data_IF_429559808913
#
_entry.id   IF_429559808913
#
_cell.length_a   1.000
_cell.length_b   1.000
_cell.length_c   1.000
_cell.angle_alpha   90.00
_cell.angle_beta   90.00
_cell.angle_gamma   90.00
#
_symmetry.space_group_name_H-M   'P 1'
#
loop_
_entity.id
_entity.type
_entity.pdbx_description
1 polymer ?
#
# COMPACT_ATOMS: atom_id res chain seq x y z
N UNK A 1 12.11 -24.14 14.60
CA UNK A 1 10.87 -25.05 13.74
C UNK A 1 9.74 -24.84 14.40
N UNK A 2 8.41 -24.75 13.55
CA UNK A 2 7.61 -24.17 13.92
C UNK A 2 7.07 -25.85 14.01
N UNK A 3 6.12 -25.98 15.47
CA UNK A 3 5.16 -26.81 15.61
C UNK A 3 3.98 -26.55 15.28
N UNK A 4 3.30 -27.39 14.34
CA UNK A 4 2.30 -27.05 14.15
C UNK A 4 0.79 -27.97 14.44
N UNK A 5 -0.30 -27.81 14.72
CA UNK A 5 -1.10 -28.82 15.52
C UNK A 5 -2.23 -28.88 14.13
N UNK A 6 -2.69 -29.73 14.36
CA UNK A 6 -3.92 -30.43 13.71
C UNK A 6 -4.61 -29.41 12.98
N UNK A 7 -5.01 -28.45 13.14
CA UNK A 7 -5.93 -27.03 12.80
C UNK A 7 -5.18 -26.50 11.80
N UNK A 8 -4.01 -25.60 12.09
CA UNK A 8 -3.04 -25.25 11.35
C UNK A 8 -2.46 -26.13 10.52
N UNK A 9 -2.74 -27.20 10.10
CA UNK A 9 -2.09 -28.86 9.20
C UNK A 9 -3.35 -28.84 8.36
N UNK A 10 -4.52 -28.34 8.64
CA UNK A 10 -5.58 -28.29 8.09
C UNK A 10 -5.77 -27.48 6.84
N UNK A 11 -5.51 -25.93 7.73
CA UNK A 11 -5.86 -24.32 6.83
C UNK A 11 -4.70 -24.71 5.90
N UNK A 12 -3.42 -25.19 5.98
CA UNK A 12 -2.48 -25.32 5.36
C UNK A 12 -2.51 -25.24 3.79
N UNK A 13 -3.40 -27.05 4.13
CA UNK A 13 -3.78 -28.02 3.24
C UNK A 13 -4.74 -27.97 2.15
N UNK A 14 -5.95 -26.80 3.09
CA UNK A 14 -7.23 -26.23 2.60
C UNK A 14 -6.55 -24.98 1.19
N UNK A 15 -5.72 -24.12 1.67
CA UNK A 15 -5.00 -23.31 1.00
C UNK A 15 -4.65 -23.50 -0.69
N UNK A 16 -5.48 -22.41 -1.50
CA UNK A 16 -5.00 -23.10 -2.88
C UNK A 16 -3.82 -22.95 -3.01
N UNK A 17 -2.79 -21.89 -2.43
CA UNK A 17 -1.47 -21.52 -2.92
C UNK A 17 -1.25 -21.33 -1.64
N UNK A 18 0.76 -20.67 -1.40
CA UNK A 18 1.07 -19.82 -0.45
C UNK A 18 1.44 -18.45 -0.34
N UNK A 19 0.19 -17.94 -1.45
CA UNK A 19 0.04 -16.31 -1.20
C UNK A 19 -0.53 -16.06 0.01
N UNK A 20 -0.26 -14.73 0.51
CA UNK A 20 -0.35 -14.37 2.01
C UNK A 20 -2.19 -14.32 1.91
N UNK A 21 -2.97 -13.53 0.95
CA UNK A 21 -4.07 -13.88 1.16
C UNK A 21 -4.95 -15.13 0.95
N UNK A 22 -4.16 -15.99 0.40
CA UNK A 22 -5.08 -17.01 0.04
C UNK A 22 -4.79 -18.07 1.48
N UNK A 23 -3.71 -18.23 2.68
CA UNK A 23 -3.16 -18.65 3.83
C UNK A 23 -4.64 -17.93 4.85
N UNK A 24 -4.73 -16.88 4.64
CA UNK A 24 -5.35 -15.78 5.66
C UNK A 24 -6.42 -16.82 5.53
N UNK A 25 -7.05 -15.73 4.06
CA UNK A 25 -8.40 -16.71 3.65
C UNK A 25 -8.75 -17.85 4.22
N UNK A 26 -7.77 -18.90 4.04
CA UNK A 26 -8.16 -20.55 4.55
C UNK A 26 -8.40 -20.41 6.28
N UNK A 27 -7.88 -19.71 6.62
CA UNK A 27 -7.44 -19.69 8.08
C UNK A 27 -8.53 -19.07 9.03
N UNK A 28 -9.32 -17.62 7.87
CA UNK A 28 -10.75 -17.37 8.29
C UNK A 28 -11.94 -18.01 7.96
N UNK A 29 -11.95 -19.01 6.93
CA UNK A 29 -13.01 -20.06 6.84
C UNK A 29 -12.84 -21.15 7.42
N UNK A 30 -11.86 -21.61 8.29
CA UNK A 30 -11.67 -21.95 9.48
C UNK A 30 -12.71 -22.21 10.45
N UNK A 31 -12.22 -20.28 10.77
CA UNK A 31 -12.61 -20.08 12.02
C UNK A 31 -13.88 -19.82 12.19
N UNK A 32 -14.50 -19.05 10.08
CA UNK A 32 -15.92 -19.33 10.54
C UNK A 32 -16.65 -20.40 10.46
N UNK A 33 -15.96 -21.70 10.27
CA UNK A 33 -16.90 -23.32 10.44
C UNK A 33 -16.73 -23.23 11.86
N UNK A 34 -15.78 -22.91 12.77
CA UNK A 34 -16.29 -22.90 13.97
C UNK A 34 -16.95 -21.80 15.18
N UNK A 35 -17.84 -21.12 14.26
CA UNK A 35 -18.71 -20.02 14.84
C UNK A 35 -18.06 -18.70 14.79
N UNK A 36 -16.99 -18.40 14.61
CA UNK A 36 -16.66 -16.79 14.53
C UNK A 36 -16.90 -15.57 13.55
N UNK A 37 -16.49 -14.51 13.47
CA UNK A 37 -17.60 -13.40 12.27
C UNK A 37 -16.60 -12.45 12.45
N UNK A 38 -15.89 -12.38 11.38
CA UNK A 38 -14.97 -11.27 10.89
C UNK A 38 -15.24 -10.02 9.98
N UNK A 39 -15.28 -8.88 11.10
CA UNK A 39 -16.18 -7.78 10.63
C UNK A 39 -15.42 -6.85 9.54
N UNK A 40 -16.11 -6.37 8.34
CA UNK A 40 -15.25 -5.22 7.90
C UNK A 40 -14.40 -4.60 9.16
N UNK A 41 -13.34 -3.89 8.88
CA UNK A 41 -12.56 -2.85 9.70
C UNK A 41 -13.04 -1.58 9.15
N UNK A 42 -13.32 -1.16 7.70
CA UNK A 42 -13.42 -0.21 6.77
C UNK A 42 -14.42 0.75 7.92
N UNK A 43 -15.73 0.43 7.98
CA UNK A 43 -16.47 1.77 8.91
C UNK A 43 -16.15 2.24 10.19
N UNK A 44 -15.28 1.39 11.11
CA UNK A 44 -14.54 1.64 12.13
C UNK A 44 -13.36 2.41 11.67
N UNK A 45 -12.59 2.79 10.52
CA UNK A 45 -11.05 3.03 10.13
C UNK A 45 -11.23 4.55 9.32
N UNK A 46 -12.38 4.49 9.22
CA UNK A 46 -12.67 5.78 7.82
C UNK A 46 -11.51 7.00 8.06
N UNK A 47 -11.93 7.24 9.17
CA UNK A 47 -11.36 8.70 9.26
C UNK A 47 -9.78 8.50 8.65
N UNK A 48 -9.17 7.11 9.04
CA UNK A 48 -7.75 6.87 8.59
C UNK A 48 -7.15 6.90 6.67
N UNK A 49 -8.19 6.61 6.27
CA UNK A 49 -8.75 6.49 4.56
C UNK A 49 -7.92 7.64 3.99
N UNK A 50 -7.26 7.73 2.85
CA UNK A 50 -6.88 8.90 1.65
C UNK A 50 -7.94 9.48 1.75
N UNK A 51 -8.25 10.78 1.46
CA UNK A 51 -9.29 11.55 1.05
C UNK A 51 -8.49 11.64 -0.61
N UNK A 52 -9.57 12.37 -1.24
CA UNK A 52 -9.48 12.70 -2.69
C UNK A 52 -8.96 14.00 -2.89
N UNK A 53 -7.51 14.26 -3.29
CA UNK A 53 -6.80 15.05 -3.83
C UNK A 53 -5.45 15.37 -2.86
N UNK A 54 -4.92 16.78 -2.97
CA UNK A 54 -4.07 17.02 -2.23
C UNK A 54 -4.47 17.12 -0.24
N UNK A 55 -3.67 15.95 0.37
CA UNK A 55 -4.15 15.82 1.37
C UNK A 55 -3.35 16.82 2.66
N UNK A 56 -2.05 17.43 2.67
CA UNK A 56 -1.59 18.23 3.11
C UNK A 56 -1.26 19.24 2.34
N UNK A 57 -0.77 20.22 3.05
CA UNK A 57 -0.38 21.74 2.93
C UNK A 57 0.19 22.29 1.19
N UNK A 58 0.79 20.80 1.22
CA UNK A 58 1.82 21.10 -0.10
C UNK A 58 1.12 20.50 -1.61
N UNK A 59 1.06 21.21 -2.53
CA UNK A 59 0.45 20.94 -3.77
C UNK A 59 1.76 20.13 -4.51
N UNK A 60 1.74 18.65 -5.31
CA UNK A 60 2.79 18.35 -6.10
C UNK A 60 2.72 18.90 -7.42
N UNK A 61 4.16 18.79 -7.83
CA UNK A 61 4.59 19.92 -8.92
C UNK A 61 3.83 19.40 -9.98
N UNK A 62 3.71 20.08 -11.40
CA UNK A 62 3.05 19.55 -12.51
C UNK A 62 3.93 18.13 -13.11
N UNK A 63 4.86 18.01 -13.16
CA UNK A 63 5.72 17.13 -13.15
C UNK A 63 5.54 15.35 -12.34
N UNK A 64 5.88 15.93 -11.11
CA UNK A 64 4.98 14.88 -10.14
C UNK A 64 3.71 14.26 -10.42
N UNK A 65 2.54 15.23 -10.40
CA UNK A 65 1.63 14.84 -10.76
C UNK A 65 1.00 14.11 -12.38
N UNK A 66 1.57 13.98 -12.95
CA UNK A 66 2.07 13.11 -14.35
C UNK A 66 2.51 12.31 -14.05
N UNK A 67 3.61 11.88 -13.42
CA UNK A 67 4.10 10.78 -12.78
C UNK A 67 3.22 9.96 -12.15
N UNK A 68 2.34 10.17 -11.05
CA UNK A 68 1.43 9.88 -10.50
C UNK A 68 0.50 9.72 -11.62
N UNK A 69 0.06 10.36 -12.41
CA UNK A 69 -1.42 10.02 -13.31
C UNK A 69 -0.94 8.63 -14.73
N UNK A 70 0.28 8.71 -14.28
CA UNK A 70 0.97 7.84 -15.61
C UNK A 70 0.76 6.34 -14.61
N UNK A 71 1.81 6.21 -13.20
CA UNK A 71 1.72 5.44 -12.29
C UNK A 71 0.70 4.32 -11.96
N UNK A 72 -0.45 5.16 -11.66
CA UNK A 72 -1.48 4.60 -11.24
C UNK A 72 -2.15 3.37 -11.86
N UNK A 73 -2.66 3.62 -12.82
CA UNK A 73 -3.06 2.05 -13.41
C UNK A 73 -1.84 0.98 -14.04
N UNK A 74 -0.82 1.55 -14.16
CA UNK A 74 0.13 0.54 -13.83
C UNK A 74 0.24 -0.27 -12.56
N UNK A 75 0.24 0.64 -11.27
CA UNK A 75 -0.10 -0.15 -10.16
C UNK A 75 -0.94 -1.04 -9.21
N UNK A 76 -2.24 -0.08 -10.00
CA UNK A 76 -3.80 -0.78 -10.54
C UNK A 76 -3.88 -2.55 -10.73
N UNK A 77 -2.82 -2.39 -12.16
CA UNK A 77 -3.07 -4.00 -12.75
C UNK A 77 -1.76 -4.98 -12.02
N UNK A 78 -0.14 -4.34 -11.66
CA UNK A 78 0.19 -5.47 -10.85
C UNK A 78 -0.47 -5.78 -9.24
N UNK A 79 -1.00 -4.57 -8.44
CA UNK A 79 -1.90 -5.26 -7.35
C UNK A 79 -2.98 -6.15 -8.08
N UNK A 80 -3.50 -6.28 -9.19
CA UNK A 80 -3.97 -7.54 -9.36
C UNK A 80 -3.44 -8.72 -9.78
N UNK A 81 -2.49 -8.62 -9.99
CA UNK A 81 -1.31 -9.98 -10.00
C UNK A 81 -1.31 -10.54 -8.86
N UNK A 82 -1.39 -9.67 -7.54
CA UNK A 82 -1.30 -10.13 -6.21
C UNK A 82 0.30 -10.31 -6.03
N UNK A 83 1.20 -9.53 -6.74
CA UNK A 83 2.78 -9.30 -6.35
C UNK A 83 2.90 -7.90 -5.65
N UNK A 84 2.52 -7.43 -5.44
CA UNK A 84 2.19 -6.22 -4.32
C UNK A 84 1.63 -5.18 -4.93
N UNK A 85 1.49 -3.63 -4.19
CA UNK A 85 0.69 -2.62 -3.85
C UNK A 85 1.61 -1.31 -4.29
N UNK A 86 2.73 -1.11 -4.01
CA UNK A 86 3.39 -0.33 -4.09
C UNK A 86 4.17 -0.18 -5.67
N UNK A 87 4.49 0.81 -6.54
CA UNK A 87 5.42 1.38 -7.01
C UNK A 87 6.24 2.56 -6.85
N UNK A 88 7.50 2.50 -7.66
CA UNK A 88 8.03 3.67 -7.78
C UNK A 88 8.20 4.48 -9.02
N UNK A 89 7.68 5.35 -9.63
CA UNK A 89 7.89 5.92 -10.80
C UNK A 89 8.88 7.52 -10.73
N UNK A 90 9.52 7.59 -11.65
CA UNK A 90 10.33 8.86 -11.94
C UNK A 90 9.95 8.93 -13.71
N UNK A 91 10.04 10.24 -13.86
CA UNK A 91 9.81 10.86 -15.65
C UNK A 91 9.17 9.57 -16.48
N UNK A 92 7.69 9.31 -15.94
CA UNK A 92 7.07 8.51 -16.45
C UNK A 92 7.71 6.71 -16.47
N UNK A 93 8.52 6.51 -16.26
CA UNK A 93 9.12 5.50 -16.21
C UNK A 93 9.24 4.28 -14.58
N UNK A 94 8.65 3.62 -14.79
CA UNK A 94 9.01 2.75 -13.31
C UNK A 94 9.99 1.95 -13.18
N UNK A 95 10.40 2.64 -11.69
CA UNK A 95 11.78 1.85 -11.61
C UNK A 95 11.80 0.61 -10.72
N UNK A 96 11.04 0.85 -9.85
CA UNK A 96 10.93 -0.32 -8.88
C UNK A 96 9.00 -0.77 -8.25
N UNK A 97 8.93 -2.04 -8.57
CA UNK A 97 7.88 -2.79 -8.01
C UNK A 97 7.74 -3.39 -6.70
N UNK A 98 7.00 -2.95 -5.57
CA UNK A 98 6.88 -4.15 -4.81
C UNK A 98 6.84 -5.17 -4.72
N UNK A 99 7.20 -6.25 -4.29
CA UNK A 99 6.89 -7.23 -4.05
C UNK A 99 6.73 -8.07 -2.20
N UNK A 100 7.62 -9.21 -2.32
CA UNK A 100 7.80 -10.03 -1.18
C UNK A 100 8.74 -9.03 -0.28
N UNK A 101 9.76 -8.07 -0.74
CA UNK A 101 10.60 -7.20 0.01
C UNK A 101 10.13 -6.39 0.66
N UNK A 102 8.40 -5.95 0.76
CA UNK A 102 7.63 -5.09 1.24
C UNK A 102 8.14 -3.33 0.59
N UNK A 103 7.59 -2.25 1.29
CA UNK A 103 7.34 -1.39 0.59
C UNK A 103 8.10 0.04 0.80
N UNK A 104 9.16 -0.22 1.96
CA UNK A 104 10.39 0.01 2.22
C UNK A 104 11.77 0.17 1.23
N UNK A 105 12.10 -1.45 1.26
CA UNK A 105 12.97 -1.60 0.78
C UNK A 105 12.94 -1.56 -1.03
N UNK A 106 11.68 -1.32 -1.43
CA UNK A 106 11.04 -1.16 -2.98
C UNK A 106 11.22 0.41 -3.02
N UNK A 107 10.77 1.17 -2.02
CA UNK A 107 11.60 2.84 -1.99
C UNK A 107 12.92 2.95 -2.41
N UNK A 108 13.97 2.76 -1.03
CA UNK A 108 15.49 2.57 -1.38
C UNK A 108 16.04 1.59 -2.48
N UNK A 109 15.23 0.47 -2.53
CA UNK A 109 16.23 0.35 -4.02
C UNK A 109 15.28 1.14 -5.31
N UNK A 110 14.46 1.89 -5.38
CA UNK A 110 14.16 3.11 -6.19
C UNK A 110 15.10 4.40 -6.48
N UNK A 111 15.59 4.93 -4.67
CA UNK A 111 16.59 5.75 -4.88
C UNK A 111 17.68 5.09 -5.06
N UNK A 112 18.02 4.40 -4.48
CA UNK A 112 19.53 3.41 -5.26
C UNK A 112 19.79 3.76 -7.20
N UNK A 113 18.00 3.21 -7.82
CA UNK A 113 18.45 3.26 -9.04
C UNK A 113 18.47 4.41 -9.91
N UNK A 114 17.46 5.39 -8.96
CA UNK A 114 17.27 6.69 -9.91
C UNK A 114 17.23 8.00 -9.42
N UNK A 115 17.93 8.03 -8.41
CA UNK A 115 18.53 8.72 -7.64
C UNK A 115 16.52 9.64 -6.64
N UNK A 116 17.33 10.98 -6.84
CA UNK A 116 16.01 11.58 -6.23
C UNK A 116 15.23 12.21 -6.99
N UNK A 117 13.88 12.64 -7.00
CA UNK A 117 12.70 12.82 -7.50
C UNK A 117 11.86 11.95 -7.73
N UNK A 118 12.22 10.35 -7.51
CA UNK A 118 11.20 9.43 -7.06
C UNK A 118 9.97 10.31 -6.70
N UNK A 119 8.57 9.26 -7.66
CA UNK A 119 7.27 9.60 -6.79
C UNK A 119 6.63 8.06 -6.75
N UNK A 120 5.88 8.14 -5.30
CA UNK A 120 5.41 6.59 -4.81
C UNK A 120 4.14 6.70 -5.33
N UNK A 121 3.67 5.51 -5.49
CA UNK A 121 1.85 5.07 -5.83
C UNK A 121 1.46 3.50 -5.57
N UNK A 122 0.98 3.86 -4.36
CA UNK A 122 0.60 2.80 -3.74
C UNK A 122 -1.20 2.86 -3.57
N UNK A 123 -1.75 1.68 -3.64
CA UNK A 123 -3.26 1.57 -4.36
C UNK A 123 -3.88 -0.08 -3.78
N UNK A 124 -4.96 -0.13 -3.55
CA UNK A 124 -5.74 -1.37 -3.16
C UNK A 124 -5.96 -2.28 -4.55
N UNK A 125 -6.17 -3.69 -3.91
CA UNK A 125 -6.22 -4.45 -5.33
C UNK A 125 -8.20 -4.08 -5.57
N UNK A 126 -8.15 -4.68 -6.63
CA UNK A 126 -9.74 -4.68 -6.83
C UNK A 126 -10.66 -5.26 -6.35
N UNK A 127 -10.38 -6.47 -6.02
CA UNK A 127 -11.03 -7.37 -5.27
C UNK A 127 -10.30 -7.30 -3.64
N UNK A 128 -9.73 -6.08 -3.14
CA UNK A 128 -9.42 -6.42 -1.83
C UNK A 128 -10.43 -7.07 -0.68
N UNK A 129 -9.58 -7.88 -0.39
CA UNK A 129 -10.98 -8.33 1.15
C UNK A 129 -10.06 -7.64 2.25
N UNK A 130 -10.71 -6.40 2.49
CA UNK A 130 -10.42 -5.43 3.81
C UNK A 130 -10.33 -6.29 5.51
N UNK A 131 -11.10 -7.32 5.34
CA UNK A 131 -10.69 -7.89 6.11
C UNK A 131 -9.74 -8.63 7.26
N UNK A 132 -8.66 -9.05 5.33
CA UNK A 132 -7.49 -9.55 5.44
C UNK A 132 -6.57 -8.88 5.82
N UNK A 133 -6.41 -7.60 4.66
CA UNK A 133 -5.40 -6.97 4.05
C UNK A 133 -5.60 -5.49 4.15
N UNK A 134 -5.22 -4.44 4.98
CA UNK A 134 -5.70 -3.05 4.81
C UNK A 134 -4.27 -2.25 4.11
N UNK A 135 -4.40 -1.98 2.74
CA UNK A 135 -3.43 -1.45 1.93
C UNK A 135 -3.06 0.08 3.16
N UNK A 136 -1.62 -0.04 3.44
CA UNK A 136 -1.50 0.99 4.33
C UNK A 136 0.03 2.02 4.40
N UNK A 137 -0.08 3.13 4.88
CA UNK A 137 1.01 3.87 4.56
C UNK A 137 1.13 4.08 6.47
N UNK A 138 2.47 4.68 6.63
CA UNK A 138 3.29 5.18 7.63
C UNK A 138 4.24 6.06 8.45
N UNK A 139 4.38 5.90 9.23
CA UNK A 139 5.79 7.18 9.49
C UNK A 139 6.73 6.34 8.55
N UNK A 140 7.32 5.07 9.00
CA UNK A 140 8.59 4.59 7.96
C UNK A 140 8.55 4.89 6.70
N UNK A 141 7.11 4.67 5.78
CA UNK A 141 7.31 5.29 4.61
C UNK A 141 7.93 6.36 4.20
N UNK A 142 7.20 7.07 4.99
CA UNK A 142 7.52 8.75 5.20
C UNK A 142 8.99 9.07 5.00
N UNK A 143 9.70 8.47 6.03
CA UNK A 143 10.73 8.24 6.25
C UNK A 143 11.90 7.61 4.90
N UNK A 144 11.63 6.37 4.86
CA UNK A 144 11.73 6.07 2.96
C UNK A 144 12.19 7.14 2.13
N UNK A 145 10.71 8.08 1.77
CA UNK A 145 10.66 8.55 1.16
C UNK A 145 11.61 10.14 1.05
N UNK A 146 11.64 10.41 2.45
CA UNK A 146 12.68 11.62 2.94
C UNK A 146 14.01 10.96 2.70
N UNK A 147 14.80 9.51 2.56
CA UNK A 147 15.67 9.18 2.37
C UNK A 147 16.33 9.07 1.04
N UNK A 148 15.40 8.66 -0.02
CA UNK A 148 15.75 9.11 -1.23
C UNK A 148 14.97 9.76 -1.99
N UNK A 149 15.02 11.05 -1.62
CA UNK A 149 14.16 12.58 -1.64
C UNK A 149 13.17 12.70 -2.91
N UNK A 150 12.45 11.88 -2.31
CA UNK A 150 10.94 11.60 -3.44
C UNK A 150 10.85 13.07 -2.76
N UNK A 151 9.31 13.30 -3.82
CA UNK A 151 8.97 14.77 -3.63
C UNK A 151 7.47 14.65 -3.59
N UNK A 152 6.80 13.12 -3.90
CA UNK A 152 5.44 13.42 -3.79
C UNK A 152 4.89 11.43 -3.66
N UNK A 153 3.89 11.54 -3.04
CA UNK A 153 3.11 9.98 -2.52
C UNK A 153 1.92 10.16 -3.32
N UNK A 154 1.20 9.05 -4.24
CA UNK A 154 -0.18 9.05 -4.08
C UNK A 154 -0.77 7.70 -3.33
N UNK A 155 -1.72 7.72 -3.07
CA UNK A 155 -2.98 6.86 -2.95
C UNK A 155 -4.08 6.71 -3.25
N UNK A 156 -4.32 5.88 -3.47
CA UNK A 156 -5.94 5.47 -4.13
C UNK A 156 -6.65 5.90 -2.77
N UNK A 157 -7.52 7.49 -3.17
CA UNK A 157 -9.07 7.45 -2.38
C UNK A 157 -9.47 6.80 -1.65
N UNK A 158 -9.82 6.59 -0.79
CA UNK A 158 -11.08 5.65 -0.13
C UNK A 158 -10.86 4.33 0.06
N UNK A 159 -9.67 3.52 -0.14
CA UNK A 159 -8.90 2.15 -0.07
C UNK A 159 -7.23 2.44 0.33
N UNK A 160 -6.57 3.45 0.38
CA UNK A 160 -5.72 3.61 1.50
C UNK A 160 -5.51 4.01 3.01
N UNK A 161 -5.05 3.31 3.68
CA UNK A 161 -5.35 3.93 5.36
C UNK A 161 -3.42 4.50 5.42
N UNK A 162 -3.64 5.87 6.32
CA UNK A 162 -2.49 6.27 6.26
C UNK A 162 -2.95 6.26 8.14
N UNK A 163 -1.79 5.69 8.76
CA UNK A 163 -1.43 5.86 10.21
C UNK A 163 -0.70 6.98 10.89
N UNK A 164 -1.66 7.54 12.01
CA UNK A 164 -1.18 8.81 12.62
C UNK A 164 -1.18 9.56 11.49
N UNK A 165 -2.53 10.05 10.92
CA UNK A 165 -2.63 10.22 9.55
C UNK A 165 -2.60 12.08 9.78
N UNK A 166 -2.71 12.50 11.33
CA UNK A 166 -2.69 14.20 11.57
C UNK A 166 -1.04 14.11 11.52
N UNK A 167 -0.11 13.08 12.71
CA UNK A 167 1.36 13.43 12.24
C UNK A 167 2.34 13.13 11.11
N UNK A 168 1.52 12.20 9.88
CA UNK A 168 1.67 11.90 8.54
C UNK A 168 1.83 12.89 8.14
N UNK A 169 1.10 13.65 7.58
CA UNK A 169 0.43 14.91 7.10
C UNK A 169 1.28 16.07 7.47
N UNK A 170 1.54 16.32 8.84
CA UNK A 170 2.52 17.53 9.33
C UNK A 170 3.81 17.12 9.28
N UNK A 171 4.11 15.92 9.47
CA UNK A 171 5.41 15.43 8.99
C UNK A 171 5.95 15.42 6.90
N UNK A 172 4.84 15.19 6.82
CA UNK A 172 5.12 15.27 5.40
C UNK A 172 5.43 16.59 4.97
N UNK A 173 4.51 18.09 4.99
CA UNK A 173 5.03 18.95 4.71
C UNK A 173 6.43 19.51 5.23
N UNK A 174 7.04 18.97 6.75
CA UNK A 174 8.33 19.47 6.97
C UNK A 174 9.27 18.52 6.22
N UNK A 175 9.38 17.39 5.46
CA UNK A 175 9.71 16.78 4.73
C UNK A 175 9.76 17.39 2.67
N UNK A 176 8.71 17.98 2.90
CA UNK A 176 8.37 18.78 1.52
C UNK A 176 7.85 17.53 0.48
N UNK A 177 7.08 16.53 1.05
CA UNK A 177 6.76 15.31 -0.04
C UNK A 177 5.04 15.57 0.11
N UNK A 178 4.62 16.27 -0.90
CA UNK A 178 3.22 16.15 -1.13
C UNK A 178 2.51 14.82 -1.45
N UNK A 179 1.24 14.86 -0.59
CA UNK A 179 0.59 13.19 0.05
C UNK A 179 -0.67 13.64 -1.27
N UNK A 180 -1.38 12.84 -2.19
CA UNK A 180 -2.13 13.20 -2.96
C UNK A 180 -2.96 11.98 -3.18
N UNK A 181 -4.44 12.08 -2.57
CA UNK A 181 -5.06 10.98 -3.27
C UNK A 181 -5.55 10.98 -4.43
N UNK A 182 -5.34 10.09 -5.58
CA UNK A 182 -5.94 9.53 -6.68
C UNK A 182 -7.18 9.10 -6.68
N UNK A 183 -8.45 9.74 -7.69
CA UNK A 183 -9.77 9.09 -7.83
C UNK A 183 -9.57 7.14 -8.00
N UNK A 184 -10.78 6.69 -7.56
CA UNK A 184 -11.04 5.00 -8.30
C UNK A 184 -11.07 5.89 -9.41
N UNK A 185 -10.32 5.10 -10.32
CA UNK A 185 -10.63 4.28 -11.72
C UNK A 185 -11.34 3.18 -11.93
#
# INVERSE_FOLDING_TARGET
>A
LLTLDSLALKILKRAKDRRAQSLVRALMDELEEMGFEFIDPKPYLEELLAGKGTLNSLEPSSQAMEDGLFGFPIAKEIAQLDVGQTIVVKEKTVVSVEAMEGTQEAIYRAGKLAGRGCRVIKVARKNQDFRIDVPTVGLDTLEALRQIKADALFLEAGKVYIVDKDKFLKLADRYKISVVGLPIT
#
